data_IF_753938941519
#
_entry.id   IF_753938941519
#
_cell.length_a   1.000
_cell.length_b   1.000
_cell.length_c   1.000
_cell.angle_alpha   90.00
_cell.angle_beta   90.00
_cell.angle_gamma   90.00
#
_symmetry.space_group_name_H-M   'P 1'
#
loop_
_entity.id
_entity.type
_entity.pdbx_description
1 polymer ?
#
# COMPACT_ATOMS: atom_id res chain seq x y z
N UNK A 1 -6.97 9.70 -23.38
CA UNK A 1 -6.63 10.89 -22.70
C UNK A 1 -5.99 10.87 -21.26
N UNK A 2 -4.40 10.36 -21.15
CA UNK A 2 -4.19 10.47 -19.70
C UNK A 2 -3.99 11.86 -18.76
N UNK A 3 -4.72 12.47 -17.86
CA UNK A 3 -4.43 13.01 -17.55
C UNK A 3 -3.42 13.19 -16.43
N UNK A 4 -2.37 14.21 -16.77
CA UNK A 4 -1.03 14.20 -15.59
C UNK A 4 -1.86 14.88 -14.53
N UNK A 5 -1.39 13.83 -13.15
CA UNK A 5 -2.08 14.44 -12.49
C UNK A 5 -1.40 15.52 -11.45
N UNK A 6 0.38 15.48 -11.25
CA UNK A 6 1.17 16.40 -11.60
C UNK A 6 0.20 18.19 -12.26
N UNK A 7 0.48 18.32 -12.86
CA UNK A 7 -0.76 19.79 -13.55
C UNK A 7 -1.56 19.83 -12.62
N UNK A 8 -2.40 18.85 -12.59
CA UNK A 8 -3.75 19.22 -11.93
C UNK A 8 -3.57 19.49 -10.16
N UNK A 9 -2.61 18.68 -9.75
CA UNK A 9 -1.91 19.43 -7.98
C UNK A 9 -1.43 20.98 -8.45
N UNK A 10 -0.48 21.37 -9.27
CA UNK A 10 0.14 22.34 -9.14
C UNK A 10 -1.73 23.51 -9.60
N UNK A 11 -2.32 23.47 -11.02
CA UNK A 11 -3.06 24.17 -10.74
C UNK A 11 -4.33 24.50 -9.60
N UNK A 12 -4.07 23.43 -8.59
CA UNK A 12 -4.98 23.42 -7.54
C UNK A 12 -4.28 24.43 -6.33
N UNK A 13 -2.93 24.47 -6.99
CA UNK A 13 -1.44 25.21 -5.51
C UNK A 13 -1.22 24.12 -4.42
N UNK A 14 -1.59 22.97 -4.91
CA UNK A 14 -0.84 21.99 -3.80
C UNK A 14 0.60 21.58 -3.45
N UNK A 15 1.13 21.75 -2.74
CA UNK A 15 2.75 22.46 -2.38
C UNK A 15 3.54 21.22 -2.41
N UNK A 16 2.85 19.89 -2.67
CA UNK A 16 3.75 18.54 -2.90
C UNK A 16 3.54 17.82 -3.71
N UNK A 17 3.19 18.85 -5.06
CA UNK A 17 2.74 18.47 -6.77
C UNK A 17 3.54 17.54 -7.17
N UNK A 18 5.03 18.30 -7.27
CA UNK A 18 6.19 17.29 -7.45
C UNK A 18 6.76 16.29 -7.39
N UNK A 19 6.28 16.25 -6.22
CA UNK A 19 6.70 14.39 -5.71
C UNK A 19 5.90 13.74 -6.37
N UNK A 20 4.25 13.59 -7.11
CA UNK A 20 4.05 12.97 -8.36
C UNK A 20 4.30 13.07 -9.79
N UNK A 21 5.63 13.64 -10.35
CA UNK A 21 5.87 13.72 -11.43
C UNK A 21 5.90 12.30 -11.93
N UNK A 22 5.34 12.70 -13.42
CA UNK A 22 5.11 11.66 -14.24
C UNK A 22 3.67 10.77 -14.04
N UNK A 23 3.15 11.10 -13.05
CA UNK A 23 1.81 10.34 -12.41
C UNK A 23 0.96 10.66 -13.34
N UNK A 24 -0.12 10.00 -13.37
CA UNK A 24 -1.44 10.43 -14.37
C UNK A 24 -2.94 9.69 -13.75
N UNK A 25 -3.73 10.02 -13.89
CA UNK A 25 -5.20 10.30 -13.11
C UNK A 25 -5.91 9.03 -14.28
N UNK A 26 -5.67 7.99 -13.76
CA UNK A 26 -6.22 6.37 -14.02
C UNK A 26 -7.75 6.12 -14.53
N UNK A 27 -8.12 6.81 -13.38
CA UNK A 27 -9.75 6.70 -12.96
C UNK A 27 -10.19 7.28 -11.40
N UNK A 28 -11.22 8.26 -11.92
CA UNK A 28 -11.74 9.29 -10.92
C UNK A 28 -13.33 8.94 -10.52
N UNK A 29 -13.29 7.92 -8.92
CA UNK A 29 -14.63 7.57 -8.57
C UNK A 29 -15.39 8.36 -7.51
N UNK A 30 -16.24 8.88 -7.51
CA UNK A 30 -17.12 10.30 -7.07
C UNK A 30 -18.52 9.54 -6.15
N UNK A 31 -17.97 9.82 -4.80
CA UNK A 31 -19.05 9.35 -4.05
C UNK A 31 -19.69 10.54 -3.51
N UNK A 32 -21.23 10.71 -4.03
CA UNK A 32 -21.89 11.93 -3.82
C UNK A 32 -22.30 12.32 -2.38
N UNK A 33 -22.91 11.28 -1.64
CA UNK A 33 -24.04 11.30 -0.29
C UNK A 33 -22.42 11.37 0.53
N UNK A 34 -21.24 10.44 0.47
CA UNK A 34 -20.22 10.67 1.32
C UNK A 34 -19.00 11.75 1.28
N UNK A 35 -19.53 12.29 -0.16
CA UNK A 35 -19.01 13.90 -0.49
C UNK A 35 -17.32 13.30 -0.49
N UNK A 36 -17.22 12.26 -0.83
CA UNK A 36 -15.86 11.38 -1.02
C UNK A 36 -15.31 11.18 -2.68
N UNK A 37 -14.32 11.99 -3.25
CA UNK A 37 -13.29 11.91 -4.61
C UNK A 37 -12.06 10.77 -4.30
N UNK A 38 -12.25 9.82 -5.04
CA UNK A 38 -11.58 8.77 -5.03
C UNK A 38 -10.51 8.67 -6.30
N UNK A 39 -9.36 9.44 -6.26
CA UNK A 39 -8.90 9.02 -7.51
C UNK A 39 -7.62 7.77 -7.35
N UNK A 40 -7.61 7.21 -8.73
CA UNK A 40 -6.51 5.83 -8.57
C UNK A 40 -5.25 6.50 -9.44
N UNK A 41 -4.40 6.56 -9.39
CA UNK A 41 -3.32 7.28 -10.20
C UNK A 41 -1.72 6.62 -9.94
N UNK A 42 -2.10 6.41 -11.88
CA UNK A 42 -0.61 5.61 -12.04
C UNK A 42 0.21 5.89 -11.26
N UNK A 43 0.82 5.33 -11.56
CA UNK A 43 2.70 5.84 -10.86
C UNK A 43 3.85 4.82 -11.05
N UNK A 44 4.73 5.75 -11.24
CA UNK A 44 6.07 4.69 -11.78
C UNK A 44 7.07 4.46 -10.96
N UNK A 45 7.09 5.28 -9.66
CA UNK A 45 7.62 5.02 -8.84
C UNK A 45 7.36 4.99 -6.99
N UNK A 46 8.05 4.33 -5.97
CA UNK A 46 7.39 3.97 -4.70
C UNK A 46 6.79 5.44 -4.23
N UNK A 47 5.78 5.25 -4.12
CA UNK A 47 5.04 6.82 -3.64
C UNK A 47 5.21 6.22 -1.96
N UNK A 48 6.02 7.37 -0.81
CA UNK A 48 5.28 6.85 0.20
C UNK A 48 4.34 7.63 0.83
N UNK A 49 3.34 6.58 1.47
CA UNK A 49 2.15 7.27 2.07
C UNK A 49 2.00 8.34 2.88
N UNK A 50 2.77 9.09 3.37
CA UNK A 50 2.65 10.44 3.88
C UNK A 50 2.72 11.60 3.22
N UNK A 51 3.54 11.17 1.82
CA UNK A 51 3.14 12.20 0.38
C UNK A 51 1.77 11.99 0.15
N UNK A 52 0.99 10.62 0.00
CA UNK A 52 -0.05 10.56 -0.29
C UNK A 52 -1.59 11.44 0.77
N UNK A 53 -0.93 11.33 2.01
CA UNK A 53 -2.02 11.28 3.11
C UNK A 53 -1.90 12.96 2.71
N UNK A 54 -0.83 13.68 2.91
CA UNK A 54 -0.70 14.76 2.51
C UNK A 54 -1.34 15.53 1.54
N UNK A 55 -0.93 15.36 0.30
CA UNK A 55 -1.59 15.48 -1.22
C UNK A 55 -3.33 15.47 -0.46
N UNK A 56 -3.64 14.46 -0.11
CA UNK A 56 -5.11 13.96 0.32
C UNK A 56 -5.94 14.70 0.81
N UNK A 57 -5.08 15.51 2.03
CA UNK A 57 -5.46 16.37 3.11
C UNK A 57 -5.86 18.04 2.11
N UNK A 58 -4.21 18.41 1.69
CA UNK A 58 -4.43 19.57 1.03
C UNK A 58 -5.57 19.93 -0.05
N UNK A 59 -6.04 18.50 -0.80
CA UNK A 59 -6.98 18.85 -2.17
C UNK A 59 -8.07 18.68 -1.31
N UNK A 60 -8.41 18.26 0.10
CA UNK A 60 -9.59 18.25 1.07
C UNK A 60 -9.99 19.55 1.35
N UNK A 61 -8.41 20.66 1.82
CA UNK A 61 -8.45 21.81 1.99
C UNK A 61 -9.20 22.96 1.09
N UNK A 62 -8.91 22.22 -0.20
CA UNK A 62 -8.80 23.25 -1.31
C UNK A 62 -10.29 22.89 -1.99
N UNK A 63 -10.77 21.88 -1.40
CA UNK A 63 -12.00 21.21 -2.05
C UNK A 63 -13.36 21.13 -0.65
N UNK A 64 -13.60 22.56 0.33
CA UNK A 64 -14.37 22.08 1.45
C UNK A 64 -15.69 21.35 0.91
N UNK A 65 -16.52 21.29 -0.37
CA UNK A 65 -17.26 20.43 -0.33
C UNK A 65 -17.44 18.75 -0.55
N UNK A 66 -15.93 18.87 -0.37
CA UNK A 66 -15.24 17.10 -0.03
C UNK A 66 -15.38 17.12 1.67
N UNK A 67 -15.75 15.48 1.78
CA UNK A 67 -15.52 15.19 3.28
C UNK A 67 -14.58 14.44 3.08
N UNK A 68 -13.90 13.98 1.97
CA UNK A 68 -12.44 13.18 1.92
C UNK A 68 -11.86 13.10 0.68
N UNK A 69 -10.82 13.13 0.28
CA UNK A 69 -10.01 12.72 -0.96
C UNK A 69 -9.57 11.99 -0.61
N UNK A 70 -9.40 10.68 -1.62
CA UNK A 70 -8.46 9.23 -1.48
C UNK A 70 -7.61 9.22 -2.89
N UNK A 71 -6.47 8.64 -2.43
CA UNK A 71 -5.61 8.54 -3.35
C UNK A 71 -5.16 7.13 -3.13
N UNK A 72 -5.49 6.47 -4.40
CA UNK A 72 -5.06 5.09 -4.47
C UNK A 72 -4.00 4.43 -5.74
N UNK A 73 -2.48 4.69 -4.90
CA UNK A 73 -1.82 4.16 -5.86
C UNK A 73 -1.80 2.72 -7.52
N UNK A 74 -1.96 2.91 -8.36
CA UNK A 74 -1.77 2.06 -9.52
C UNK A 74 -0.36 1.94 -10.13
N UNK A 75 0.64 1.07 -9.61
CA UNK A 75 1.55 0.76 -10.30
C UNK A 75 1.72 -0.27 -11.66
N UNK A 76 2.21 0.17 -12.61
CA UNK A 76 2.00 -0.56 -14.03
C UNK A 76 2.01 -2.08 -14.03
N UNK A 77 3.33 -2.45 -12.74
CA UNK A 77 3.59 -3.83 -12.50
C UNK A 77 3.57 -4.36 -10.78
N UNK A 78 2.15 -4.19 -10.67
CA UNK A 78 1.78 -4.03 -9.03
C UNK A 78 2.72 -5.62 -8.47
N UNK A 79 3.25 -6.73 -9.00
CA UNK A 79 3.62 -7.87 -8.08
C UNK A 79 4.82 -7.38 -8.11
N UNK A 80 5.80 -6.88 -9.38
CA UNK A 80 7.16 -6.15 -9.31
C UNK A 80 7.53 -5.31 -7.74
N UNK A 81 6.21 -4.24 -8.46
CA UNK A 81 6.39 -3.04 -6.83
C UNK A 81 5.85 -3.57 -5.44
N UNK A 82 5.59 -4.44 -5.47
CA UNK A 82 5.27 -4.98 -3.45
C UNK A 82 6.31 -5.83 -3.62
N UNK A 83 7.03 -6.28 -4.18
CA UNK A 83 8.22 -7.15 -4.43
C UNK A 83 9.74 -6.45 -3.86
N UNK A 84 9.21 -5.43 -4.86
CA UNK A 84 10.25 -4.05 -4.40
C UNK A 84 10.18 -3.39 -2.88
N UNK A 85 9.06 -3.13 -2.58
CA UNK A 85 8.96 -2.66 -1.44
C UNK A 85 9.79 -3.90 0.10
N UNK A 86 8.61 -5.05 0.00
CA UNK A 86 9.27 -6.05 0.89
C UNK A 86 10.59 -6.41 0.99
N UNK A 87 11.33 -6.22 -0.77
CA UNK A 87 12.88 -6.43 -0.23
C UNK A 87 13.94 -5.41 0.52
N UNK A 88 13.08 -3.75 -0.31
CA UNK A 88 14.07 -2.82 0.54
C UNK A 88 13.48 -2.68 1.34
N UNK A 89 12.37 -3.45 2.34
CA UNK A 89 12.34 -2.69 3.73
C UNK A 89 11.57 -4.02 4.42
N UNK A 90 12.79 -5.37 4.01
CA UNK A 90 13.59 -6.33 4.59
C UNK A 90 13.56 -6.50 6.25
N UNK A 91 14.31 -5.27 6.55
CA UNK A 91 14.65 -5.13 8.11
C UNK A 91 13.56 -4.50 8.61
N UNK A 92 12.78 -3.56 8.52
CA UNK A 92 11.67 -2.96 9.24
C UNK A 92 10.78 -3.90 8.91
N UNK A 93 10.08 -4.54 8.18
CA UNK A 93 9.21 -5.88 8.35
C UNK A 93 9.58 -6.82 9.25
N UNK A 94 11.09 -7.20 9.51
CA UNK A 94 11.25 -8.29 10.45
C UNK A 94 11.22 -8.14 11.54
N UNK A 95 11.70 -6.57 11.98
CA UNK A 95 11.60 -5.89 13.21
C UNK A 95 10.27 -5.44 13.34
N UNK A 96 9.21 -5.51 12.42
CA UNK A 96 7.66 -5.25 12.74
C UNK A 96 7.06 -6.63 13.16
N UNK A 97 7.25 -7.77 12.37
CA UNK A 97 6.63 -8.74 12.53
C UNK A 97 7.27 -9.92 13.30
N UNK A 98 8.04 -9.46 13.52
CA UNK A 98 9.37 -11.32 14.24
C UNK A 98 9.90 -10.74 15.85
N UNK A 99 9.43 -9.71 15.95
CA UNK A 99 10.02 -8.74 17.41
C UNK A 99 10.30 -9.71 18.39
N UNK A 100 8.90 -10.76 18.46
CA UNK A 100 9.18 -11.92 19.71
C UNK A 100 10.12 -13.05 19.56
N UNK A 101 10.64 -13.00 20.35
CA UNK A 101 11.95 -14.70 20.20
C UNK A 101 11.53 -15.65 19.81
N UNK A 102 10.42 -15.67 20.28
CA UNK A 102 9.52 -17.02 19.78
C UNK A 102 9.32 -17.34 18.43
N UNK A 103 9.05 -15.94 17.62
CA UNK A 103 8.66 -15.62 15.88
C UNK A 103 10.62 -15.84 15.32
N UNK A 104 11.74 -15.69 15.94
CA UNK A 104 12.59 -14.91 15.33
C UNK A 104 13.04 -16.62 14.47
N UNK A 105 12.79 -17.76 14.74
CA UNK A 105 12.93 -18.75 13.50
C UNK A 105 11.84 -18.68 12.64
N UNK A 106 10.64 -18.22 12.47
CA UNK A 106 9.71 -18.25 11.81
C UNK A 106 9.74 -17.82 10.62
N UNK A 107 10.62 -16.47 10.33
CA UNK A 107 11.68 -15.81 9.07
C UNK A 107 11.78 -17.11 8.29
N UNK A 108 12.82 -18.15 8.45
CA UNK A 108 12.99 -18.92 8.05
C UNK A 108 12.81 -20.04 7.59
N UNK A 109 11.43 -20.25 7.67
CA UNK A 109 10.35 -21.42 7.39
C UNK A 109 9.22 -20.27 6.48
N UNK A 110 9.61 -19.16 5.92
CA UNK A 110 8.67 -18.62 5.56
C UNK A 110 9.06 -17.98 4.02
N UNK A 111 8.18 -18.41 2.82
CA UNK A 111 8.56 -17.86 1.82
C UNK A 111 7.30 -17.15 1.54
N UNK A 112 7.66 -16.04 0.98
CA UNK A 112 6.98 -15.00 0.21
C UNK A 112 6.45 -15.53 -1.25
N UNK A 113 4.90 -14.92 -1.48
CA UNK A 113 4.70 -14.93 -3.09
C UNK A 113 3.80 -14.09 -3.20
N UNK A 114 4.17 -13.21 -4.40
CA UNK A 114 3.29 -11.78 -4.76
C UNK A 114 2.71 -12.40 -6.06
N UNK A 115 1.10 -12.50 -6.28
CA UNK A 115 0.44 -12.86 -7.06
C UNK A 115 -0.57 -11.34 -6.89
N UNK A 116 -0.69 -10.55 -8.58
CA UNK A 116 -1.74 -9.20 -8.54
C UNK A 116 -1.89 -8.63 -7.23
N UNK A 117 -2.64 -8.35 -6.74
CA UNK A 117 -2.80 -7.41 -5.29
C UNK A 117 -2.75 -8.55 -3.57
N UNK A 118 -2.48 -9.88 -4.17
CA UNK A 118 -2.48 -10.79 -3.25
C UNK A 118 -1.11 -11.21 -3.04
N UNK A 119 -0.38 -11.22 -1.33
CA UNK A 119 0.44 -11.70 -0.85
C UNK A 119 0.35 -12.95 -0.14
N UNK A 120 1.46 -13.89 -0.20
CA UNK A 120 0.93 -15.30 -0.06
C UNK A 120 2.39 -15.69 1.28
N UNK A 121 2.02 -15.57 2.63
CA UNK A 121 2.96 -16.29 3.23
C UNK A 121 2.98 -17.68 3.25
N UNK A 122 3.92 -18.77 2.60
CA UNK A 122 3.82 -19.68 2.15
C UNK A 122 4.85 -20.70 3.92
N UNK A 123 3.99 -21.19 3.89
CA UNK A 123 5.26 -22.83 4.93
C UNK A 123 4.58 -23.97 4.71
N UNK A 124 5.64 -24.81 5.14
CA UNK A 124 5.34 -26.59 5.02
C UNK A 124 5.27 -27.00 6.74
N UNK A 125 5.36 -26.00 7.51
CA UNK A 125 5.28 -26.50 9.01
C UNK A 125 3.69 -25.91 9.30
N UNK A 126 2.90 -26.79 9.91
CA UNK A 126 1.44 -26.56 10.46
C UNK A 126 2.37 -25.81 12.09
N UNK A 127 3.22 -25.64 12.70
CA UNK A 127 3.09 -24.76 13.63
C UNK A 127 3.38 -23.44 13.50
N UNK A 128 4.31 -23.29 12.56
CA UNK A 128 4.93 -22.03 11.83
C UNK A 128 3.44 -21.17 10.76
N UNK A 129 2.16 -22.11 10.70
CA UNK A 129 1.08 -21.16 9.93
C UNK A 129 0.41 -21.17 11.20
N UNK A 130 0.53 -21.50 12.45
CA UNK A 130 -0.21 -21.82 13.65
C UNK A 130 0.17 -19.96 13.92
N UNK A 131 1.24 -19.93 14.06
CA UNK A 131 2.10 -18.78 14.99
C UNK A 131 1.86 -17.42 13.77
N UNK A 132 1.80 -18.18 12.58
CA UNK A 132 1.27 -16.38 11.76
C UNK A 132 -0.23 -15.83 12.38
N UNK A 133 -0.55 -16.82 12.46
CA UNK A 133 -2.56 -16.75 12.83
C UNK A 133 -2.15 -15.92 14.18
N UNK A 134 -2.34 -16.95 15.25
CA UNK A 134 -2.08 -16.48 16.63
C UNK A 134 -1.09 -15.08 16.86
N UNK A 135 -0.62 -14.51 15.92
CA UNK A 135 -0.06 -13.03 16.00
C UNK A 135 -0.19 -12.30 14.90
N UNK A 136 -1.67 -12.65 14.55
CA UNK A 136 -1.79 -11.85 13.28
C UNK A 136 -0.90 -10.99 12.39
N UNK A 137 0.15 -11.72 11.35
CA UNK A 137 1.39 -11.17 10.97
C UNK A 137 1.00 -11.40 9.65
N UNK A 138 -0.37 -11.57 9.23
CA UNK A 138 -1.34 -11.08 7.78
C UNK A 138 -2.27 -9.78 8.24
N UNK A 139 -2.56 -9.40 8.98
CA UNK A 139 -3.24 -8.61 9.34
C UNK A 139 -2.16 -7.26 9.35
N UNK A 140 -1.28 -7.70 10.24
CA UNK A 140 -0.45 -6.48 10.74
C UNK A 140 0.27 -6.01 9.33
N UNK A 141 1.05 -6.67 8.37
CA UNK A 141 1.39 -6.74 6.71
C UNK A 141 0.52 -5.87 6.00
N UNK A 142 -1.07 -6.47 6.44
CA UNK A 142 -1.59 -5.79 5.18
C UNK A 142 -2.13 -4.23 5.62
N UNK A 143 -2.19 -4.33 6.77
CA UNK A 143 -2.07 -2.71 7.62
C UNK A 143 -0.64 -1.90 7.63
N UNK A 144 0.16 -2.09 7.59
CA UNK A 144 1.71 -1.81 7.31
C UNK A 144 1.68 -1.44 5.45
N UNK A 145 1.10 -1.65 4.74
CA UNK A 145 1.45 -1.96 3.09
C UNK A 145 0.39 -0.64 3.06
N UNK A 146 -0.97 -0.34 3.87
CA UNK A 146 -1.96 0.75 3.58
C UNK A 146 -1.27 1.80 4.62
N UNK A 147 -0.91 2.11 5.15
CA UNK A 147 -0.22 2.94 6.33
C UNK A 147 0.89 3.70 5.38
N UNK A 148 1.82 2.94 4.84
CA UNK A 148 3.19 2.93 4.13
C UNK A 148 3.63 3.26 2.82
N UNK A 149 2.52 3.11 1.81
CA UNK A 149 1.88 2.96 0.46
C UNK A 149 0.65 3.01 -0.20
N UNK A 150 -0.51 3.37 0.88
CA UNK A 150 -1.54 3.31 0.37
C UNK A 150 -2.83 2.10 -0.36
N UNK A 151 -1.41 0.84 -0.34
CA UNK A 151 -1.99 0.15 -1.13
C UNK A 151 -2.62 -1.05 -0.48
N UNK A 152 -3.94 -1.45 -1.01
CA UNK A 152 -4.79 -2.61 -0.77
C UNK A 152 -4.39 -3.80 -1.29
N UNK A 153 -3.57 -4.70 -0.26
CA UNK A 153 -2.97 -5.99 -0.54
C UNK A 153 -3.82 -6.99 0.16
N UNK A 154 -3.95 -7.84 -0.29
CA UNK A 154 -5.01 -9.55 0.68
C UNK A 154 -3.66 -9.93 1.04
N UNK A 155 -3.37 -9.70 2.64
CA UNK A 155 -2.62 -10.75 3.01
C UNK A 155 -2.87 -12.38 3.43
N UNK A 156 -2.39 -13.37 3.39
CA UNK A 156 -2.77 -14.50 3.71
C UNK A 156 -1.49 -15.39 3.98
N UNK A 157 -2.08 -16.54 4.78
CA UNK A 157 -0.99 -17.74 5.34
C UNK A 157 -1.54 -18.86 4.44
N UNK A 158 -0.99 -19.38 4.21
CA UNK A 158 -0.89 -20.98 3.22
C UNK A 158 0.00 -22.01 3.91
N UNK A 159 -0.42 -23.13 4.03
CA UNK A 159 0.67 -24.29 4.76
C UNK A 159 -0.09 -25.23 3.68
N UNK A 160 1.32 -25.48 3.02
CA UNK A 160 1.07 -26.49 1.54
C UNK A 160 1.65 -27.76 1.65
N UNK A 161 1.46 -28.62 2.94
CA UNK A 161 1.57 -30.27 3.18
C UNK A 161 1.15 -30.86 2.38
#
# INVERSE_FOLDING_TARGET
MEFNFEEFLQANNITNACDWNGATVKKLEIYREARIWRFYIGINQITPGRVIKETETQLAICNRFLDKVEILPVPPAITAYITAILKTREDDLSALLFKNEKLGGLKAGLSWSVNDSRLDLRTLELDSYNLVLDHEICTQLSAWLWKEYRMRVVVRVRCDV
#
